data_IF_254644606970
#
_entry.id   IF_254644606970
#
_cell.length_a   1.000
_cell.length_b   1.000
_cell.length_c   1.000
_cell.angle_alpha   90.00
_cell.angle_beta   90.00
_cell.angle_gamma   90.00
#
_symmetry.space_group_name_H-M   'P 1'
#
loop_
_entity.id
_entity.type
_entity.pdbx_description
1 polymer ?
#
# COMPACT_ATOMS: atom_id res chain seq x y z
N UNK A 1 -25.08 7.36 -28.74
CA UNK A 1 -23.21 6.27 -28.01
C UNK A 1 -23.47 5.62 -27.16
N UNK A 2 -23.08 4.32 -27.07
CA UNK A 2 -22.95 3.61 -26.32
C UNK A 2 -21.77 4.01 -25.23
N UNK A 3 -22.25 4.14 -24.25
CA UNK A 3 -20.63 4.51 -23.58
C UNK A 3 -20.26 2.71 -22.41
N UNK A 4 -18.80 2.86 -23.59
CA UNK A 4 -18.45 1.75 -23.27
C UNK A 4 -17.57 2.11 -21.51
N UNK A 5 -18.43 1.27 -20.89
CA UNK A 5 -18.32 1.08 -19.22
C UNK A 5 -16.87 -0.03 -19.05
N UNK A 6 -15.80 0.28 -19.50
CA UNK A 6 -14.56 -0.50 -19.69
C UNK A 6 -13.25 0.85 -19.74
N UNK A 7 -14.02 2.16 -20.59
CA UNK A 7 -12.84 3.30 -20.23
C UNK A 7 -13.37 4.40 -19.31
N UNK A 8 -12.16 5.31 -19.18
CA UNK A 8 -12.89 6.03 -19.01
C UNK A 8 -13.16 7.44 -19.14
N UNK A 9 -14.42 8.29 -18.67
CA UNK A 9 -14.81 9.42 -19.56
C UNK A 9 -14.11 10.45 -19.99
N UNK A 10 -14.34 10.82 -20.92
CA UNK A 10 -13.88 11.54 -22.01
C UNK A 10 -13.62 13.32 -20.78
N UNK A 11 -14.23 13.39 -20.03
CA UNK A 11 -13.97 14.57 -19.08
C UNK A 11 -12.94 14.38 -18.36
N UNK A 12 -12.83 12.85 -18.10
CA UNK A 12 -11.20 12.60 -17.30
C UNK A 12 -10.28 12.87 -17.90
N UNK A 13 -9.63 13.22 -19.36
CA UNK A 13 -8.95 13.87 -19.91
C UNK A 13 -8.73 14.88 -19.82
N UNK A 14 -9.87 16.25 -19.13
CA UNK A 14 -9.33 17.43 -18.91
C UNK A 14 -10.78 18.17 -19.70
N UNK A 15 -11.07 19.39 -20.14
CA UNK A 15 -12.22 19.74 -20.43
C UNK A 15 -13.68 19.56 -19.79
N UNK A 16 -13.58 19.44 -18.71
CA UNK A 16 -14.74 19.52 -17.30
C UNK A 16 -14.50 20.41 -16.41
N UNK A 17 -15.29 20.89 -15.49
CA UNK A 17 -15.19 22.34 -14.37
C UNK A 17 -14.98 20.45 -13.50
N UNK A 18 -14.20 20.75 -12.41
CA UNK A 18 -14.32 19.63 -11.22
C UNK A 18 -15.47 19.45 -10.44
N UNK A 19 -16.59 20.25 -10.45
CA UNK A 19 -17.45 19.81 -9.82
C UNK A 19 -18.49 19.11 -10.58
N UNK A 20 -18.11 19.38 -11.93
CA UNK A 20 -18.89 18.33 -13.31
C UNK A 20 -18.57 17.04 -13.42
N UNK A 21 -17.55 17.18 -13.01
CA UNK A 21 -17.18 15.31 -13.09
C UNK A 21 -17.74 14.26 -12.88
N UNK A 22 -17.77 13.15 -13.33
CA UNK A 22 -18.16 12.03 -12.56
C UNK A 22 -17.06 10.88 -12.54
N UNK A 23 -16.76 10.18 -11.38
CA UNK A 23 -16.06 9.63 -11.46
C UNK A 23 -16.40 8.18 -11.98
N UNK A 24 -15.19 7.07 -11.97
CA UNK A 24 -15.38 6.06 -13.09
C UNK A 24 -16.00 5.03 -11.85
N UNK A 25 -16.21 5.50 -10.50
CA UNK A 25 -17.26 5.06 -9.51
C UNK A 25 -17.71 5.78 -8.94
N UNK A 26 -19.12 5.86 -9.19
CA UNK A 26 -20.15 7.22 -8.75
C UNK A 26 -20.11 7.45 -7.23
N UNK A 27 -19.92 8.07 -6.29
CA UNK A 27 -20.68 8.46 -5.08
C UNK A 27 -21.91 7.99 -4.73
N UNK A 28 -22.82 7.76 -5.29
CA UNK A 28 -23.54 6.68 -5.41
C UNK A 28 -24.16 5.67 -5.45
N UNK A 29 -22.75 4.93 -5.95
CA UNK A 29 -22.56 3.31 -5.68
C UNK A 29 -22.23 2.58 -4.45
N UNK A 30 -22.42 2.15 -3.44
CA UNK A 30 -21.80 1.58 -2.34
C UNK A 30 -20.92 0.24 -3.16
N UNK A 31 -19.83 0.36 -3.68
CA UNK A 31 -19.21 -0.72 -4.12
C UNK A 31 -18.15 -1.20 -2.14
N UNK A 32 -17.91 -2.28 -1.95
CA UNK A 32 -17.15 -2.69 -0.85
C UNK A 32 -15.86 -2.58 -1.06
N UNK A 33 -15.02 -1.30 -0.22
CA UNK A 33 -13.89 -1.55 -0.32
C UNK A 33 -12.77 -1.90 0.68
N UNK A 34 -13.10 -2.10 1.83
CA UNK A 34 -12.41 -2.43 2.95
C UNK A 34 -13.41 -3.28 2.91
N UNK A 35 -13.28 -4.79 2.52
CA UNK A 35 -13.54 -6.51 3.33
C UNK A 35 -12.62 -7.17 3.66
N UNK A 36 -13.28 -8.47 4.48
CA UNK A 36 -12.45 -8.97 5.33
C UNK A 36 -11.06 -9.46 4.55
N UNK A 37 -11.26 -9.56 2.94
CA UNK A 37 -10.72 -10.43 1.91
C UNK A 37 -9.53 -9.28 1.60
N UNK A 38 -9.85 -8.26 1.35
CA UNK A 38 -9.39 -7.14 1.26
C UNK A 38 -8.12 -6.90 2.21
N UNK A 39 -8.39 -6.92 3.54
CA UNK A 39 -7.38 -6.38 4.65
C UNK A 39 -6.57 -8.07 4.82
N UNK A 40 -6.97 -9.04 4.79
CA UNK A 40 -6.43 -10.31 4.82
C UNK A 40 -5.49 -10.58 4.03
N UNK A 41 -5.81 -9.89 2.55
CA UNK A 41 -4.62 -10.62 1.65
C UNK A 41 -3.90 -8.91 1.71
N UNK A 42 -4.05 -8.11 1.82
CA UNK A 42 -3.24 -6.86 1.91
C UNK A 42 -2.09 -7.30 2.83
N UNK A 43 -2.69 -7.78 4.11
CA UNK A 43 -1.40 -7.74 5.38
C UNK A 43 -0.38 -9.13 4.82
N UNK A 44 -0.93 -9.92 4.16
CA UNK A 44 -0.37 -11.19 3.78
C UNK A 44 1.01 -10.65 2.83
N UNK A 45 0.29 -9.83 1.99
CA UNK A 45 1.35 -8.98 0.79
C UNK A 45 2.30 -8.16 1.79
N UNK A 46 1.70 -7.61 2.58
CA UNK A 46 2.73 -6.00 3.51
C UNK A 46 3.67 -7.19 4.37
N UNK A 47 3.26 -8.48 5.01
CA UNK A 47 4.56 -9.12 5.37
C UNK A 47 5.60 -9.36 4.40
N UNK A 48 5.17 -10.10 3.20
CA UNK A 48 5.88 -10.95 2.15
C UNK A 48 7.03 -9.76 1.42
N UNK A 49 6.15 -8.55 1.55
CA UNK A 49 7.16 -7.55 0.91
C UNK A 49 7.81 -6.83 1.37
N UNK A 50 7.45 -6.35 2.73
CA UNK A 50 8.03 -6.24 3.85
C UNK A 50 9.09 -7.09 3.85
N UNK A 51 9.06 -8.19 4.53
CA UNK A 51 10.53 -9.23 4.01
C UNK A 51 11.53 -9.32 3.18
N UNK A 52 10.95 -9.35 2.32
CA UNK A 52 11.59 -9.29 0.81
C UNK A 52 12.17 -7.81 0.93
N UNK A 53 11.59 -6.87 0.64
CA UNK A 53 12.45 -5.49 0.67
C UNK A 53 12.87 -5.51 2.03
N UNK A 54 13.34 -5.64 3.01
CA UNK A 54 14.16 -5.39 4.08
C UNK A 54 15.01 -6.50 3.63
N UNK A 55 15.07 -7.43 3.49
CA UNK A 55 16.66 -8.41 2.66
C UNK A 55 17.19 -7.93 1.73
N UNK A 56 16.35 -7.37 0.95
CA UNK A 56 16.84 -7.09 -0.65
C UNK A 56 17.95 -6.10 -0.04
N UNK A 57 17.12 -5.00 0.38
CA UNK A 57 17.66 -3.78 1.45
C UNK A 57 18.89 -3.50 1.58
N UNK A 58 18.96 -5.06 2.97
CA UNK A 58 20.12 -5.14 3.20
C UNK A 58 21.36 -6.10 2.86
N UNK A 59 20.94 -6.40 2.14
CA UNK A 59 21.52 -7.81 1.26
C UNK A 59 22.57 -7.21 0.19
N UNK A 60 21.78 -6.64 -0.52
CA UNK A 60 21.79 -5.69 -1.66
C UNK A 60 21.90 -3.90 -1.98
N UNK A 61 21.17 -3.66 -1.35
CA UNK A 61 21.39 -1.53 -1.01
C UNK A 61 20.14 -1.14 -2.05
N UNK A 62 19.48 -1.77 -2.78
CA UNK A 62 18.49 -1.73 -3.30
C UNK A 62 16.81 -2.32 -2.82
N UNK A 63 16.08 -1.64 -3.17
CA UNK A 63 14.68 -2.09 -3.24
C UNK A 63 13.72 -1.81 -4.23
N UNK A 64 12.65 -2.86 -4.22
CA UNK A 64 11.60 -3.02 -4.61
C UNK A 64 10.34 -2.35 -4.66
N UNK A 65 9.56 -1.56 -5.90
CA UNK A 65 8.37 -1.07 -5.69
C UNK A 65 7.22 -2.13 -5.65
N UNK A 66 6.87 -2.41 -4.06
CA UNK A 66 5.61 -3.63 -3.77
C UNK A 66 4.52 -3.24 -4.30
N UNK A 67 4.61 -2.18 -4.64
CA UNK A 67 2.99 -1.10 -5.16
C UNK A 67 2.64 -2.20 -6.45
N UNK A 68 3.55 -2.00 -7.68
CA UNK A 68 3.11 -2.47 -8.99
C UNK A 68 3.02 -4.18 -8.95
N UNK A 69 4.00 -5.14 -8.23
CA UNK A 69 3.42 -6.62 -8.07
C UNK A 69 2.38 -6.48 -7.40
N UNK A 70 2.15 -5.53 -5.94
CA UNK A 70 1.06 -5.74 -5.41
C UNK A 70 -0.48 -5.24 -5.96
N UNK A 71 -0.44 -4.45 -6.97
CA UNK A 71 -1.90 -4.44 -7.52
C UNK A 71 -2.16 -5.40 -8.84
N UNK A 72 -0.73 -5.81 -9.03
CA UNK A 72 -1.27 -7.14 -10.25
C UNK A 72 -1.70 -8.47 -9.87
N UNK A 73 -1.02 -8.78 -8.60
CA UNK A 73 -0.99 -10.36 -7.82
C UNK A 73 -2.41 -9.34 -6.83
N UNK A 74 -2.57 -8.73 -6.43
CA UNK A 74 -3.99 -8.07 -5.37
C UNK A 74 -4.97 -8.64 -7.17
N UNK A 75 -4.91 -7.83 -8.21
CA UNK A 75 -6.22 -7.67 -8.94
C UNK A 75 -6.36 -9.71 -9.81
N UNK A 76 -5.30 -10.04 -9.73
CA UNK A 76 -4.87 -11.18 -10.24
C UNK A 76 -5.73 -12.49 -9.14
N UNK A 77 -5.65 -12.33 -7.81
CA UNK A 77 -6.01 -13.26 -6.81
C UNK A 77 -7.40 -12.92 -6.66
N UNK A 78 -8.15 -11.63 -6.47
CA UNK A 78 -9.26 -11.32 -6.02
C UNK A 78 -10.22 -11.81 -7.43
N UNK A 79 -9.73 -11.23 -8.73
CA UNK A 79 -10.49 -11.82 -9.75
C UNK A 79 -11.02 -13.52 -9.98
N UNK A 80 -9.55 -14.00 -9.76
CA UNK A 80 -9.30 -15.55 -9.99
C UNK A 80 -9.53 -16.26 -9.30
N UNK A 81 -9.04 -16.35 -7.64
CA UNK A 81 -9.61 -17.35 -6.56
C UNK A 81 -10.92 -16.84 -5.98
N UNK A 82 -11.23 -15.53 -5.67
CA UNK A 82 -12.04 -14.90 -5.13
C UNK A 82 -13.28 -14.65 -5.75
N UNK A 83 -13.40 -14.74 -7.32
CA UNK A 83 -14.31 -14.01 -8.30
C UNK A 83 -14.61 -12.77 -8.07
N UNK A 84 -14.42 -11.75 -7.32
CA UNK A 84 -14.73 -10.53 -6.98
C UNK A 84 -13.86 -9.08 -8.06
N UNK A 85 -14.19 -9.05 -9.02
CA UNK A 85 -14.32 -8.12 -10.08
C UNK A 85 -14.69 -6.50 -9.63
N UNK A 86 -13.12 -6.18 -8.46
CA UNK A 86 -13.90 -4.90 -7.42
C UNK A 86 -12.70 -4.06 -7.55
N UNK A 87 -12.69 -3.06 -7.72
CA UNK A 87 -11.01 -2.14 -8.44
C UNK A 87 -10.38 -1.33 -7.05
N UNK A 88 -12.15 -1.06 -6.00
CA UNK A 88 -11.30 -0.86 -4.94
C UNK A 88 -10.79 -1.66 -3.74
N UNK A 89 -11.17 -2.94 -3.89
CA UNK A 89 -10.54 -3.81 -3.15
C UNK A 89 -9.20 -4.41 -3.58
N UNK A 90 -9.03 -4.36 -4.74
CA UNK A 90 -7.30 -4.59 -5.37
C UNK A 90 -6.53 -3.15 -5.15
N UNK A 91 -7.12 -2.04 -4.79
CA UNK A 91 -6.34 -1.08 -4.34
C UNK A 91 -6.03 -0.84 -3.00
N UNK A 92 -6.92 -1.27 -2.46
CA UNK A 92 -7.17 -1.57 -0.80
C UNK A 92 -5.44 -2.37 -0.52
N UNK A 93 -6.05 -3.49 -1.37
CA UNK A 93 -4.42 -4.51 -0.62
C UNK A 93 -3.23 -3.97 -1.51
N UNK A 94 -3.48 -3.35 -2.88
CA UNK A 94 -1.97 -2.98 -3.38
C UNK A 94 -1.79 -1.28 -2.49
N UNK A 95 -2.36 -0.97 -2.12
CA UNK A 95 -2.21 0.03 -0.51
C UNK A 95 -1.23 -0.29 0.69
N UNK A 96 -1.57 -1.37 1.12
CA UNK A 96 -1.75 -2.04 2.47
C UNK A 96 0.04 -2.89 1.88
N UNK A 97 0.18 -3.55 -0.02
CA UNK A 97 1.47 -3.96 0.21
C UNK A 97 2.66 -2.69 -0.01
N UNK A 98 1.96 -2.05 -0.27
CA UNK A 98 3.10 -1.10 -0.63
C UNK A 98 3.60 -0.17 0.71
N UNK A 99 2.62 0.18 1.79
CA UNK A 99 3.07 0.25 3.11
C UNK A 99 3.70 -0.59 3.72
N UNK A 100 3.80 -1.92 3.72
CA UNK A 100 4.76 -2.69 4.42
C UNK A 100 6.14 -2.54 3.49
N UNK A 101 6.28 -2.03 2.25
CA UNK A 101 7.86 -1.44 1.86
C UNK A 101 8.31 -0.30 2.48
N UNK A 102 7.26 0.97 2.89
CA UNK A 102 7.67 1.98 3.46
C UNK A 102 8.00 1.74 5.09
N UNK A 103 7.45 0.49 5.53
CA UNK A 103 7.98 0.25 7.09
C UNK A 103 9.12 -0.31 6.94
N UNK A 104 9.38 -1.40 6.47
CA UNK A 104 10.90 -1.93 5.68
C UNK A 104 11.91 -0.89 5.63
N UNK A 105 11.21 -0.19 4.63
CA UNK A 105 12.47 1.27 4.61
C UNK A 105 13.43 2.30 5.27
N UNK A 106 12.20 1.95 6.46
CA UNK A 106 12.71 2.93 7.93
C UNK A 106 13.76 2.05 8.22
N UNK A 107 13.43 1.01 8.79
CA UNK A 107 14.28 -0.06 9.46
C UNK A 107 15.30 -0.60 8.83
N UNK A 108 15.35 -0.77 7.53
CA UNK A 108 16.80 -0.57 6.45
C UNK A 108 17.97 0.25 6.56
N UNK A 109 16.99 1.45 6.74
CA UNK A 109 18.28 3.08 7.27
C UNK A 109 18.61 2.79 8.36
N UNK A 110 17.49 2.06 9.49
CA UNK A 110 17.70 2.94 10.90
C UNK A 110 18.68 1.64 11.42
N UNK A 111 18.46 0.73 11.22
CA UNK A 111 18.97 -0.15 12.16
C UNK A 111 20.23 -0.82 12.13
N UNK A 112 20.91 -0.82 10.74
CA UNK A 112 22.55 -1.05 10.37
C UNK A 112 23.36 -0.02 11.43
N UNK A 113 22.68 1.52 10.91
CA UNK A 113 23.58 2.40 11.74
C UNK A 113 23.52 2.07 12.96
N UNK A 114 22.71 1.98 13.73
CA UNK A 114 22.55 2.10 14.91
C UNK A 114 23.67 1.02 15.75
N UNK A 115 23.83 -0.50 14.69
CA UNK A 115 24.86 -1.67 15.00
C UNK A 115 25.98 -1.08 14.95
N UNK A 116 26.64 -0.11 13.79
CA UNK A 116 27.77 0.25 13.50
C UNK A 116 28.20 1.37 14.97
N UNK A 117 26.96 2.00 15.30
CA UNK A 117 27.46 2.74 16.17
C UNK A 117 27.52 1.87 18.10
N UNK A 118 27.81 0.65 17.63
CA UNK A 118 28.06 -0.09 18.59
C UNK A 118 26.60 -0.19 19.61
N UNK A 119 25.96 -0.37 19.48
CA UNK A 119 24.45 -0.07 20.08
C UNK A 119 24.01 -1.35 20.16
N UNK A 120 24.47 -2.40 21.48
CA UNK A 120 23.68 -3.64 21.97
C UNK A 120 22.27 -3.68 21.70
N UNK A 121 21.83 -4.12 20.30
CA UNK A 121 20.12 -4.19 20.27
C UNK A 121 19.70 -5.13 20.30
N UNK A 122 19.33 -5.26 21.15
CA UNK A 122 18.47 -6.87 21.31
C UNK A 122 17.30 -7.25 19.92
N UNK A 123 17.20 -8.19 20.27
CA UNK A 123 15.67 -8.40 19.04
C UNK A 123 14.61 -7.80 19.49
N UNK A 124 14.27 -7.66 21.15
CA UNK A 124 13.19 -7.36 21.65
C UNK A 124 12.99 -5.84 21.46
N UNK A 125 13.99 -5.24 21.63
CA UNK A 125 14.34 -3.32 21.50
C UNK A 125 13.93 -3.30 20.13
N UNK A 126 14.97 -4.00 19.05
CA UNK A 126 14.46 -3.81 17.17
C UNK A 126 12.66 -3.65 16.96
N UNK A 127 11.81 -4.96 17.94
CA UNK A 127 10.56 -4.73 17.39
C UNK A 127 10.03 -3.95 18.32
N UNK A 128 10.77 -3.16 19.35
CA UNK A 128 9.64 -1.98 19.78
C UNK A 128 10.24 -0.87 19.21
N UNK A 129 11.25 -0.59 19.07
CA UNK A 129 11.43 0.45 18.06
C UNK A 129 10.87 0.72 16.82
N UNK A 130 10.83 -0.21 16.12
CA UNK A 130 9.94 -0.34 14.99
C UNK A 130 8.72 -0.32 15.05
N UNK A 131 7.88 -1.24 16.02
CA UNK A 131 6.34 -0.56 16.25
C UNK A 131 6.19 1.05 16.57
N UNK A 132 7.17 1.66 17.38
CA UNK A 132 6.96 2.76 18.18
C UNK A 132 7.36 3.76 16.68
N UNK A 133 8.70 3.28 16.07
CA UNK A 133 8.88 4.28 14.74
C UNK A 133 7.06 4.25 13.76
N UNK A 134 6.41 2.97 13.12
CA UNK A 134 5.69 2.82 12.42
C UNK A 134 4.28 4.05 13.20
N UNK A 135 3.95 3.29 14.43
CA UNK A 135 2.87 4.42 15.13
C UNK A 135 3.70 6.14 15.18
N UNK A 136 4.18 6.31 15.23
CA UNK A 136 4.65 7.54 15.26
C UNK A 136 4.69 7.66 13.64
N UNK A 137 5.02 7.34 12.69
CA UNK A 137 4.86 7.75 11.47
C UNK A 137 3.42 7.67 10.94
N UNK A 138 2.71 7.22 11.28
CA UNK A 138 0.64 7.04 11.61
C UNK A 138 0.21 8.79 12.06
N UNK A 139 1.36 8.92 12.99
CA UNK A 139 0.60 9.77 13.59
C UNK A 139 1.05 10.97 12.86
N UNK A 140 3.01 11.34 12.48
CA UNK A 140 2.41 12.78 11.54
C UNK A 140 1.79 12.74 10.25
N UNK A 141 1.67 11.48 9.71
CA UNK A 141 1.15 11.70 8.40
C UNK A 141 -0.53 11.83 8.56
N UNK A 142 -1.18 11.31 9.48
CA UNK A 142 -2.32 12.14 10.02
C UNK A 142 -2.84 13.17 9.68
N UNK A 143 -1.93 14.54 10.43
CA UNK A 143 -2.67 15.66 10.88
C UNK A 143 -2.18 16.60 9.48
N UNK A 144 -1.14 15.91 8.87
CA UNK A 144 -1.27 17.02 7.33
C UNK A 144 -1.58 16.49 6.46
N UNK A 145 -2.93 15.98 6.49
CA UNK A 145 -3.73 15.39 5.35
C UNK A 145 -4.78 16.22 5.32
N UNK A 146 -5.01 17.11 6.65
CA UNK A 146 -5.89 18.73 6.67
C UNK A 146 -5.48 19.43 6.19
N UNK A 147 -4.17 20.10 5.94
CA UNK A 147 -3.57 21.47 5.51
C UNK A 147 -2.95 20.51 4.10
#
# INVERSE_FOLDING_TARGET
MSENKKKLSSGAYGGCSGDDYVPFIPTSTVMPETTGYSIILGVIFACFFAAANTYLGLKVGLTISAGIPGAILATGVLKGIFKRNNILEANMVASLAAMGESIAGGIIFVLPALILCNFGLSNLTVVVVTIVGGIMGVFFVTPLRRY
#
